data_IF_702722011750
#
_entry.id   IF_702722011750
#
_cell.length_a   1.000
_cell.length_b   1.000
_cell.length_c   1.000
_cell.angle_alpha   90.00
_cell.angle_beta   90.00
_cell.angle_gamma   90.00
#
_symmetry.space_group_name_H-M   'P 1'
#
loop_
_entity.id
_entity.type
_entity.pdbx_description
1 polymer ?
#
# COMPACT_ATOMS: atom_id res chain seq x y z
N UNK A 1 2.96 -38.83 3.05
CA UNK A 1 1.81 -37.42 3.13
C UNK A 1 2.55 -36.32 3.49
N UNK A 2 2.91 -36.21 2.38
CA UNK A 2 4.03 -34.74 2.57
C UNK A 2 4.66 -34.08 1.23
N UNK A 3 3.82 -34.84 0.01
CA UNK A 3 3.73 -33.69 -1.22
C UNK A 3 2.92 -32.82 -1.35
N UNK A 4 2.23 -32.60 -0.56
CA UNK A 4 0.78 -31.24 -0.63
C UNK A 4 1.25 -30.22 0.14
N UNK A 5 2.12 -29.94 0.84
CA UNK A 5 2.56 -29.02 1.45
C UNK A 5 4.15 -27.91 0.48
N UNK A 6 4.41 -28.66 -0.09
CA UNK A 6 5.36 -28.55 -1.35
C UNK A 6 4.44 -27.67 -2.56
N UNK A 7 3.66 -28.52 -2.76
CA UNK A 7 2.46 -28.11 -3.94
C UNK A 7 1.83 -26.69 -3.35
N UNK A 8 1.53 -26.77 -2.08
CA UNK A 8 0.77 -25.25 -1.68
C UNK A 8 2.20 -23.94 -1.84
N UNK A 9 2.87 -24.50 -1.39
CA UNK A 9 3.70 -23.70 -0.89
C UNK A 9 4.00 -23.01 -2.67
N UNK A 10 4.72 -23.62 -3.24
CA UNK A 10 4.85 -23.49 -4.92
C UNK A 10 3.33 -22.72 -5.86
N UNK A 11 2.17 -23.16 -5.35
CA UNK A 11 1.43 -22.28 -6.03
C UNK A 11 0.88 -20.99 -5.12
N UNK A 12 1.72 -20.86 -3.52
CA UNK A 12 1.52 -19.61 -3.32
C UNK A 12 2.36 -18.96 -3.54
N UNK A 13 3.70 -19.51 -4.16
CA UNK A 13 5.17 -18.84 -4.44
C UNK A 13 5.36 -18.45 -5.84
N UNK A 14 4.50 -18.91 -6.84
CA UNK A 14 4.66 -18.72 -8.26
C UNK A 14 3.42 -18.35 -9.16
N UNK A 15 2.59 -17.28 -8.17
CA UNK A 15 1.26 -16.81 -8.82
C UNK A 15 1.67 -15.58 -9.24
N UNK A 16 2.22 -14.69 -10.33
CA UNK A 16 2.66 -13.90 -10.97
C UNK A 16 1.66 -12.79 -10.57
N UNK A 17 1.83 -11.45 -10.27
CA UNK A 17 0.41 -10.49 -10.04
C UNK A 17 0.27 -9.44 -11.33
N UNK A 18 -0.59 -10.12 -11.85
CA UNK A 18 -0.65 -9.61 -13.32
C UNK A 18 -2.31 -8.34 -12.56
N UNK A 19 -2.32 -6.96 -13.10
CA UNK A 19 -3.51 -6.56 -12.78
C UNK A 19 -3.98 -6.48 -14.12
N UNK A 20 -3.62 -6.57 -15.37
CA UNK A 20 -4.81 -6.26 -16.33
C UNK A 20 -5.40 -8.21 -16.19
N UNK A 21 -5.32 -9.10 -14.86
CA UNK A 21 -6.42 -9.74 -14.90
C UNK A 21 -7.39 -9.65 -14.01
N UNK A 22 -8.36 -9.47 -14.14
CA UNK A 22 -9.51 -9.48 -13.46
C UNK A 22 -9.90 -9.66 -12.39
N UNK A 23 -9.27 -11.12 -11.73
CA UNK A 23 -8.58 -11.64 -10.57
C UNK A 23 -8.19 -10.64 -9.60
N UNK A 24 -6.34 -10.92 -10.19
CA UNK A 24 -5.64 -9.80 -9.64
C UNK A 24 -6.16 -8.38 -9.33
N UNK A 25 -7.32 -7.53 -9.77
CA UNK A 25 -7.31 -6.39 -10.41
C UNK A 25 -8.16 -6.35 -8.96
N UNK A 26 -9.17 -7.40 -8.80
CA UNK A 26 -9.80 -7.57 -7.19
C UNK A 26 -9.38 -7.72 -6.43
N UNK A 27 -8.44 -8.73 -6.40
CA UNK A 27 -7.50 -9.10 -5.06
C UNK A 27 -6.86 -8.03 -4.49
N UNK A 28 -6.17 -6.76 -5.45
CA UNK A 28 -5.61 -5.82 -5.42
C UNK A 28 -6.57 -4.33 -4.33
N UNK A 29 -7.69 -4.86 -5.02
CA UNK A 29 -8.83 -4.03 -4.49
C UNK A 29 -9.44 -3.91 -3.05
N UNK A 30 -9.36 -5.73 -2.83
CA UNK A 30 -9.73 -6.00 -1.23
C UNK A 30 -8.31 -5.64 -0.68
N UNK A 31 -7.25 -6.11 -1.00
CA UNK A 31 -6.24 -5.38 -0.58
C UNK A 31 -6.32 -4.13 0.19
N UNK A 32 -6.44 -3.52 -1.05
CA UNK A 32 -7.14 -2.20 -0.27
C UNK A 32 -7.91 -1.84 0.71
N UNK A 33 -8.83 -2.48 0.51
CA UNK A 33 -9.99 -1.95 1.47
C UNK A 33 -8.76 -2.48 3.36
N UNK A 34 -8.29 -3.74 3.10
CA UNK A 34 -7.56 -4.31 4.32
C UNK A 34 -7.19 -3.05 4.74
N UNK A 35 -6.10 -2.18 3.98
CA UNK A 35 -5.14 -1.71 4.02
C UNK A 35 -6.13 -0.53 4.26
N UNK A 36 -7.10 0.15 4.43
CA UNK A 36 -8.23 1.14 4.93
C UNK A 36 -8.27 0.56 6.28
N UNK A 37 -8.64 -0.56 6.42
CA UNK A 37 -9.10 -1.48 7.71
C UNK A 37 -8.00 -0.78 8.81
N UNK A 38 -6.62 -1.28 8.09
CA UNK A 38 -5.06 -1.44 9.11
C UNK A 38 -4.41 0.05 9.34
N UNK A 39 -4.79 0.70 8.50
CA UNK A 39 -4.76 2.84 8.78
C UNK A 39 -5.69 3.20 10.08
N UNK A 40 -7.24 2.56 9.59
CA UNK A 40 -7.46 2.79 10.78
C UNK A 40 -8.13 2.80 11.89
N UNK A 41 -7.43 1.17 12.48
CA UNK A 41 -6.59 0.57 13.54
C UNK A 41 -5.90 0.91 13.90
N UNK A 42 -4.36 1.34 13.33
CA UNK A 42 -3.30 2.24 13.67
C UNK A 42 -3.87 3.54 14.20
N UNK A 43 -4.44 4.27 13.80
CA UNK A 43 -5.25 5.94 13.97
C UNK A 43 -5.88 5.40 15.36
N UNK A 44 -6.35 4.55 14.91
CA UNK A 44 -7.74 4.65 16.48
C UNK A 44 -6.91 4.40 18.19
N UNK A 45 -5.55 3.05 17.69
CA UNK A 45 -4.72 3.05 18.61
C UNK A 45 -3.72 4.31 18.74
N UNK A 46 -3.67 4.78 17.98
CA UNK A 46 -2.47 5.84 18.32
C UNK A 46 -3.19 7.03 19.08
N UNK A 47 -4.63 7.31 18.49
CA UNK A 47 -5.15 8.53 19.26
C UNK A 47 -5.74 7.90 20.45
N UNK A 48 -6.12 6.73 20.64
CA UNK A 48 -6.33 6.13 22.18
C UNK A 48 -4.95 6.42 23.23
N UNK A 49 -3.97 6.24 22.69
CA UNK A 49 -2.35 6.63 23.45
C UNK A 49 -2.44 8.20 23.90
N UNK A 50 -3.17 9.14 23.34
CA UNK A 50 -2.99 10.41 23.70
C UNK A 50 -2.06 10.79 22.98
N UNK A 51 -0.75 10.22 22.28
CA UNK A 51 0.74 10.45 21.97
C UNK A 51 0.36 11.38 20.59
N UNK A 52 -0.72 11.56 19.78
CA UNK A 52 -0.71 12.12 18.63
C UNK A 52 -2.18 12.62 18.49
N UNK A 53 -2.97 13.87 19.39
CA UNK A 53 -4.13 14.60 18.92
C UNK A 53 -4.43 15.11 17.88
N UNK A 54 -4.77 15.31 16.83
CA UNK A 54 -5.12 16.27 15.79
C UNK A 54 -4.84 17.75 16.37
N UNK A 55 -4.83 18.35 17.46
CA UNK A 55 -4.00 19.34 17.83
C UNK A 55 -3.02 19.45 18.65
N UNK A 56 -2.06 20.17 18.05
CA UNK A 56 -2.21 21.55 17.41
C UNK A 56 -1.77 21.43 15.91
N UNK A 57 -2.55 22.75 15.60
CA UNK A 57 -2.49 22.71 14.15
C UNK A 57 -1.28 22.74 13.45
N UNK A 58 -0.53 22.00 12.40
CA UNK A 58 0.59 21.79 12.35
C UNK A 58 1.17 23.60 11.83
N UNK A 59 2.65 24.02 12.08
CA UNK A 59 3.18 25.18 12.02
C UNK A 59 2.70 25.65 10.50
N UNK A 60 3.11 25.03 9.79
CA UNK A 60 3.02 25.41 8.02
C UNK A 60 1.57 23.85 7.65
N UNK A 61 0.89 24.96 7.15
CA UNK A 61 0.02 23.46 6.37
C UNK A 61 0.07 23.34 5.09
N UNK A 62 0.88 23.47 3.99
CA UNK A 62 1.83 23.24 2.99
C UNK A 62 2.64 22.31 3.47
N UNK A 63 3.80 22.29 4.12
CA UNK A 63 5.00 22.02 4.45
C UNK A 63 3.85 20.34 5.05
N UNK A 64 2.61 20.10 5.84
CA UNK A 64 2.00 18.61 6.41
C UNK A 64 1.54 18.58 5.33
N UNK A 65 0.66 18.88 3.98
CA UNK A 65 0.26 18.37 2.93
C UNK A 65 1.37 17.56 1.81
N UNK A 66 2.62 17.89 1.72
CA UNK A 66 3.76 17.78 1.07
C UNK A 66 4.58 16.67 1.70
N UNK A 67 4.71 16.93 2.74
CA UNK A 67 4.95 15.50 3.83
C UNK A 67 4.41 14.32 3.57
N UNK A 68 2.36 14.51 3.57
CA UNK A 68 1.95 13.47 3.48
C UNK A 68 1.65 12.54 2.11
N UNK A 69 1.59 14.16 0.90
CA UNK A 69 1.17 13.73 -0.09
C UNK A 69 2.27 12.70 -1.14
N UNK A 70 3.55 13.27 -1.19
CA UNK A 70 4.71 12.76 -1.78
C UNK A 70 4.75 11.36 -1.76
N UNK A 71 5.01 11.30 -0.07
CA UNK A 71 5.40 9.47 -0.04
C UNK A 71 3.68 8.91 -0.06
N UNK A 72 3.00 9.26 0.52
CA UNK A 72 1.68 8.51 0.21
C UNK A 72 1.31 8.20 -1.69
N UNK A 73 1.77 9.20 -2.09
CA UNK A 73 1.41 8.86 -3.68
C UNK A 73 2.56 8.01 -4.28
N UNK A 74 3.72 8.01 -3.57
CA UNK A 74 4.72 7.16 -4.31
C UNK A 74 4.90 5.85 -3.73
N UNK A 75 4.66 5.45 -2.50
CA UNK A 75 4.23 4.26 -1.97
C UNK A 75 2.76 3.58 -2.09
N UNK A 76 1.97 4.44 -2.80
CA UNK A 76 0.66 3.65 -3.29
C UNK A 76 0.56 3.48 -4.81
N UNK A 77 1.65 4.22 -5.81
CA UNK A 77 1.81 3.91 -6.97
C UNK A 77 2.85 3.40 -7.51
N UNK A 78 3.96 3.49 -6.78
CA UNK A 78 4.83 2.52 -6.89
C UNK A 78 5.40 1.07 -7.12
N UNK A 79 4.12 0.16 -6.00
CA UNK A 79 4.58 -1.15 -6.18
C UNK A 79 3.72 -1.45 -7.19
N UNK A 80 2.13 -1.46 -7.34
CA UNK A 80 1.68 -1.84 -8.77
C UNK A 80 2.22 -1.25 -9.89
N UNK A 81 2.76 -0.43 -9.79
CA UNK A 81 3.35 0.02 -11.47
C UNK A 81 5.06 -1.09 -11.74
N UNK A 82 5.53 -1.25 -10.67
CA UNK A 82 6.64 -1.84 -10.41
C UNK A 82 6.44 -3.68 -10.96
N UNK A 83 5.70 -3.68 -10.05
CA UNK A 83 5.18 -4.89 -10.58
C UNK A 83 4.47 -5.33 -11.69
N UNK A 84 3.84 -4.48 -12.38
CA UNK A 84 3.24 -4.09 -13.95
C UNK A 84 4.42 -4.25 -15.14
N UNK A 85 5.56 -3.80 -14.77
CA UNK A 85 6.47 -2.93 -15.46
C UNK A 85 7.84 -4.48 -15.48
N UNK A 86 7.64 -5.31 -14.22
CA UNK A 86 8.35 -6.38 -14.64
C UNK A 86 7.57 -7.56 -15.39
N UNK A 87 6.39 -7.62 -15.30
CA UNK A 87 5.42 -8.87 -15.73
C UNK A 87 5.66 -8.47 -17.30
N UNK A 88 5.58 -6.94 -17.61
CA UNK A 88 6.17 -7.26 -18.80
C UNK A 88 7.37 -7.44 -19.22
N UNK A 89 8.73 -7.48 -18.09
CA UNK A 89 9.87 -7.73 -18.41
C UNK A 89 10.57 -9.53 -18.40
N UNK A 90 9.18 -10.09 -18.37
CA UNK A 90 8.86 -11.63 -17.88
C UNK A 90 9.93 -12.02 -17.32
N UNK A 91 10.07 -11.41 -15.94
CA UNK A 91 11.86 -11.41 -14.80
C UNK A 91 10.42 -12.25 -13.43
N UNK A 92 10.89 -13.38 -13.44
CA UNK A 92 10.23 -13.83 -12.34
C UNK A 92 11.05 -13.37 -10.80
N UNK A 93 10.18 -13.76 -10.04
CA UNK A 93 10.63 -13.83 -8.58
C UNK A 93 10.53 -12.75 -7.86
N UNK A 94 9.07 -11.95 -7.30
CA UNK A 94 8.96 -10.86 -6.34
C UNK A 94 8.97 -11.80 -5.08
N UNK A 95 10.00 -12.02 -4.48
CA UNK A 95 10.47 -12.49 -3.34
C UNK A 95 9.61 -11.94 -2.15
N UNK A 96 9.18 -13.08 -1.35
CA UNK A 96 8.02 -12.57 0.12
C UNK A 96 8.51 -11.64 0.71
N UNK A 97 10.07 -11.21 0.87
CA UNK A 97 10.72 -10.67 1.81
C UNK A 97 10.69 -9.10 1.43
N UNK A 98 10.21 -8.71 -0.10
CA UNK A 98 10.45 -7.46 -0.74
C UNK A 98 9.15 -7.04 -0.15
N UNK A 99 8.07 -7.92 -0.46
CA UNK A 99 6.63 -7.22 0.36
C UNK A 99 6.36 -6.76 1.40
N UNK A 100 6.99 -8.11 2.39
CA UNK A 100 7.27 -7.51 4.00
C UNK A 100 7.84 -6.25 4.10
N UNK A 101 9.25 -5.97 3.35
CA UNK A 101 10.29 -4.77 3.78
C UNK A 101 9.19 -3.90 3.08
N UNK A 102 8.38 -3.87 1.86
CA UNK A 102 7.64 -2.17 1.70
C UNK A 102 6.28 -2.33 2.47
N UNK A 103 5.81 -3.76 3.56
CA UNK A 103 5.09 -3.35 4.29
C UNK A 103 5.71 -3.02 5.96
N UNK A 104 6.66 -3.21 6.01
CA UNK A 104 7.72 -2.50 7.26
C UNK A 104 7.73 -0.85 6.96
N UNK A 105 8.11 -0.46 6.01
CA UNK A 105 8.46 0.73 5.45
C UNK A 105 6.91 1.70 5.31
N UNK A 106 5.79 1.11 4.75
CA UNK A 106 4.56 1.66 4.74
C UNK A 106 4.14 1.97 6.26
N UNK A 107 4.21 0.91 7.33
CA UNK A 107 3.79 1.22 8.29
C UNK A 107 4.82 2.31 9.10
N UNK A 108 5.95 1.90 9.02
CA UNK A 108 6.91 2.57 9.64
C UNK A 108 6.41 4.28 9.21
N UNK A 109 6.84 4.63 8.12
CA UNK A 109 6.16 5.39 7.54
C UNK A 109 4.68 6.53 8.16
N UNK A 110 3.85 5.27 7.78
CA UNK A 110 2.73 6.00 8.38
C UNK A 110 2.42 6.54 9.74
N UNK A 111 3.04 5.30 10.94
CA UNK A 111 3.20 5.41 11.98
C UNK A 111 3.65 6.58 12.76
N UNK A 112 5.31 6.79 11.95
CA UNK A 112 5.63 8.18 12.49
C UNK A 112 5.03 9.53 12.11
N UNK A 113 4.41 9.50 10.68
CA UNK A 113 3.88 10.48 10.50
C UNK A 113 2.53 10.77 11.30
N UNK A 114 2.28 10.24 11.39
CA UNK A 114 1.01 10.26 12.72
C UNK A 114 1.23 10.47 14.43
N UNK A 115 2.57 9.65 15.00
CA UNK A 115 2.98 10.19 15.55
C UNK A 115 3.74 11.83 15.93
N UNK A 116 4.28 12.29 14.94
CA UNK A 116 4.76 14.02 14.60
C UNK A 116 3.86 14.98 14.37
N UNK A 117 2.90 14.60 13.18
CA UNK A 117 1.57 15.19 12.72
C UNK A 117 0.58 14.17 12.29
N UNK A 118 -0.45 13.95 12.88
CA UNK A 118 -1.30 13.22 12.50
C UNK A 118 -1.98 13.86 11.66
N UNK A 119 -2.89 15.05 11.31
CA UNK A 119 -2.86 15.39 10.21
C UNK A 119 -2.29 15.19 8.96
N UNK A 120 -1.21 15.02 8.70
CA UNK A 120 -0.33 15.00 7.68
C UNK A 120 -0.19 13.42 7.41
N UNK A 121 -0.17 12.03 8.58
CA UNK A 121 -0.71 10.72 8.65
C UNK A 121 -1.79 10.97 7.79
N UNK A 122 -2.91 11.23 8.20
CA UNK A 122 -4.41 11.17 7.30
C UNK A 122 -4.26 11.42 5.91
N UNK A 123 -3.92 12.75 5.77
CA UNK A 123 -3.35 12.68 3.97
C UNK A 123 -2.23 11.80 3.30
N UNK A 124 -1.58 10.96 4.04
CA UNK A 124 -0.60 10.20 3.67
C UNK A 124 -1.64 9.05 3.49
N UNK A 125 -2.32 8.43 4.59
CA UNK A 125 -3.34 7.65 3.91
C UNK A 125 -4.31 7.68 2.64
N UNK A 126 -4.81 8.77 2.60
CA UNK A 126 -5.82 9.46 1.90
C UNK A 126 -5.22 9.51 0.24
N UNK A 127 -4.14 10.05 0.03
CA UNK A 127 -3.56 9.74 -0.77
C UNK A 127 -2.51 8.65 -1.52
N UNK A 128 -1.89 7.76 -0.14
CA UNK A 128 -1.76 6.06 -0.75
C UNK A 128 -2.83 5.44 -0.89
N UNK A 129 -4.23 5.60 -0.79
CA UNK A 129 -5.48 4.81 -1.27
C UNK A 129 -5.83 4.99 -2.57
N UNK A 130 -6.28 6.75 -2.74
CA UNK A 130 -6.50 7.34 -4.22
C UNK A 130 -5.23 6.70 -5.21
N UNK A 131 -4.22 6.97 -4.75
CA UNK A 131 -3.15 6.79 -5.84
C UNK A 131 -3.11 5.15 -6.01
N UNK A 132 -3.05 4.32 -4.97
CA UNK A 132 -2.85 2.81 -4.87
C UNK A 132 -4.47 2.75 -6.43
N UNK A 133 -5.78 3.15 -5.78
CA UNK A 133 -6.65 2.73 -6.66
C UNK A 133 -6.74 3.32 -7.76
N UNK A 134 -6.14 4.42 -8.05
CA UNK A 134 -5.80 4.77 -9.78
C UNK A 134 -4.90 4.16 -10.19
N UNK A 135 -3.62 3.86 -10.24
CA UNK A 135 -3.07 2.95 -10.96
C UNK A 135 -3.43 1.73 -11.57
N UNK A 136 -3.94 0.82 -10.19
CA UNK A 136 -4.54 -0.61 -10.38
C UNK A 136 -5.64 -0.50 -12.00
N UNK A 137 -6.70 0.86 -11.33
CA UNK A 137 -8.03 0.75 -12.28
C UNK A 137 -7.24 1.61 -13.79
N UNK A 138 -6.38 2.12 -14.02
CA UNK A 138 -5.47 2.76 -14.97
C UNK A 138 -4.69 1.64 -16.11
N UNK A 139 -4.47 0.71 -14.99
CA UNK A 139 -3.87 -0.88 -15.66
C UNK A 139 -4.46 -1.57 -16.16
N UNK A 140 -5.80 -1.91 -14.99
CA UNK A 140 -7.12 -2.63 -15.53
C UNK A 140 -7.48 -2.31 -16.89
N UNK A 141 -8.43 -0.56 -16.67
CA UNK A 141 -8.85 -0.52 -17.89
C UNK A 141 -7.84 -0.48 -19.18
N UNK A 142 -6.53 0.04 -18.97
CA UNK A 142 -5.57 0.62 -20.05
C UNK A 142 -5.47 -0.87 -21.05
N UNK A 143 -5.73 -2.10 -20.57
CA UNK A 143 -5.68 -3.51 -20.98
C UNK A 143 -6.83 -3.65 -21.66
N UNK A 144 -8.07 -2.90 -21.49
CA UNK A 144 -9.16 -3.60 -22.37
C UNK A 144 -9.22 -2.48 -23.70
N UNK A 145 -8.70 -1.82 -23.71
CA UNK A 145 -8.49 -1.06 -24.70
C UNK A 145 -7.60 -0.82 -25.62
#
# INVERSE_FOLDING_TARGET
MTDQTASLAERLHGESINYAETRTALLSLLGLGLKTIQFGIIFWLLAATRLATLQPEPSSKALAVFLGAIPGIILGATPPYLVQYRDWLDQPDYSWATRLIGQLILLGTYSLLFIYHPVTGVIFAILYLMSRFGIVCAIYIGSRI
#
